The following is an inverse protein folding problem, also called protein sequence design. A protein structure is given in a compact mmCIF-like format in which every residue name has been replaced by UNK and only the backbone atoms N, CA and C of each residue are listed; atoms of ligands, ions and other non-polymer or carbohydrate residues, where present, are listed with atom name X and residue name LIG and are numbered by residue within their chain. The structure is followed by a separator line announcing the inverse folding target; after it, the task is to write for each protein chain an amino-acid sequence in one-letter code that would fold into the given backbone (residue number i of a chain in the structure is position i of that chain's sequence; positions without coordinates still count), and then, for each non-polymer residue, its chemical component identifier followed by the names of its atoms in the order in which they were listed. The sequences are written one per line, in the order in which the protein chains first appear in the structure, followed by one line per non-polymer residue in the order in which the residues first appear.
data_IF_475894799334
#
_entry.id   IF_475894799334
#
_cell.length_a   1.000
_cell.length_b   1.000
_cell.length_c   1.000
_cell.angle_alpha   90.00
_cell.angle_beta   90.00
_cell.angle_gamma   90.00
#
_symmetry.space_group_name_H-M   'P 1'
#
loop_
_entity.id
_entity.type
_entity.pdbx_description
1 polymer ?
#
# COMPACT_ATOMS: atom_id res chain seq x y z
N UNK A 1 6.21 -1.66 5.09
CA UNK A 1 4.89 -0.91 5.18
C UNK A 1 5.62 0.82 5.89
N UNK A 2 5.19 1.66 5.23
CA UNK A 2 4.89 2.88 5.80
C UNK A 2 3.43 3.47 5.89
N UNK A 3 2.80 3.61 7.49
CA UNK A 3 1.97 4.60 7.24
C UNK A 3 1.43 6.09 7.74
N UNK A 4 0.94 7.00 8.17
CA UNK A 4 0.99 8.55 8.58
C UNK A 4 1.78 8.18 9.71
N UNK A 5 1.56 7.36 10.65
CA UNK A 5 2.25 7.20 12.10
C UNK A 5 2.56 5.62 12.31
N UNK A 6 3.57 5.55 13.69
CA UNK A 6 4.05 4.34 14.05
C UNK A 6 2.68 3.63 14.15
N UNK A 7 1.63 3.74 15.37
CA UNK A 7 0.74 3.32 15.70
C UNK A 7 -0.37 3.00 14.79
N UNK A 8 -0.59 3.49 13.96
CA UNK A 8 -1.44 3.21 12.84
C UNK A 8 -0.82 2.05 12.15
N UNK A 9 0.66 2.12 11.68
CA UNK A 9 1.32 1.45 10.84
C UNK A 9 1.49 -0.03 11.41
N UNK A 10 1.92 0.11 12.93
CA UNK A 10 1.70 -1.58 13.62
C UNK A 10 0.57 -1.84 13.83
N UNK A 11 -0.81 -1.18 13.89
CA UNK A 11 -2.10 -1.51 14.48
C UNK A 11 -2.80 -2.18 12.43
N UNK A 12 -2.06 -1.83 11.58
CA UNK A 12 -2.54 -2.04 10.48
C UNK A 12 -2.01 -3.64 10.04
N UNK A 13 -0.29 -3.26 10.60
CA UNK A 13 0.50 -4.60 10.44
C UNK A 13 -0.08 -5.81 11.09
N UNK A 14 -0.54 -5.39 12.67
CA UNK A 14 -1.05 -6.47 13.45
C UNK A 14 -2.26 -7.17 12.80
N UNK A 15 -3.47 -6.42 11.98
CA UNK A 15 -4.55 -6.69 11.75
C UNK A 15 -4.70 -7.02 10.44
N UNK A 16 -3.77 -7.51 9.60
CA UNK A 16 -3.84 -7.46 8.35
C UNK A 16 -2.04 -8.50 7.82
N UNK A 17 -1.45 -8.16 8.26
CA UNK A 17 -0.01 -9.05 7.86
C UNK A 17 0.10 -10.07 8.63
N UNK A 18 0.30 -9.95 10.13
CA UNK A 18 0.66 -10.77 11.22
C UNK A 18 -0.92 -11.90 11.37
N UNK A 19 -2.42 -11.12 11.12
CA UNK A 19 -3.77 -12.38 10.82
C UNK A 19 -3.12 -12.74 9.77
N UNK A 20 -3.10 -12.63 8.64
CA UNK A 20 -2.89 -13.49 7.84
C UNK A 20 -1.96 -14.32 7.83
N UNK A 21 -0.78 -14.21 8.27
CA UNK A 21 0.28 -14.75 8.36
C UNK A 21 0.02 -16.25 9.58
N UNK A 22 -0.96 -15.84 10.41
CA UNK A 22 -0.98 -16.79 11.64
C UNK A 22 -2.83 -17.43 10.70
N UNK A 23 -3.30 -17.16 9.98
CA UNK A 23 -4.34 -17.80 8.93
C UNK A 23 -4.18 -18.02 7.90
N UNK A 24 -2.63 -18.84 7.79
CA UNK A 24 -2.21 -19.77 6.56
C UNK A 24 -1.90 -21.24 7.24
N UNK A 25 -2.88 -22.14 5.91
CA UNK A 25 -2.47 -23.68 6.24
C UNK A 25 -1.05 -23.64 6.89
N UNK A 26 -1.69 -25.06 7.43
CA UNK A 26 -0.35 -25.35 8.46
C UNK A 26 0.82 -25.74 7.47
N UNK A 27 0.53 -26.34 6.76
CA UNK A 27 1.15 -26.82 5.40
C UNK A 27 2.37 -25.07 5.19
N UNK A 28 1.77 -24.28 4.94
CA UNK A 28 2.17 -23.35 4.07
C UNK A 28 3.28 -22.88 5.49
N UNK A 29 2.58 -22.33 6.84
CA UNK A 29 3.02 -22.02 7.68
C UNK A 29 4.32 -22.72 8.11
N UNK A 30 4.26 -23.59 7.75
CA UNK A 30 5.69 -24.83 8.16
C UNK A 30 6.95 -24.32 7.51
N UNK A 31 6.27 -24.21 6.28
CA UNK A 31 7.39 -23.69 5.10
C UNK A 31 7.85 -22.62 5.34
N UNK A 32 7.24 -21.59 6.14
CA UNK A 32 7.98 -20.43 6.45
C UNK A 32 8.11 -19.84 7.04
N UNK A 33 8.54 -20.84 8.22
CA UNK A 33 8.76 -20.14 9.27
C UNK A 33 9.23 -18.98 9.65
N UNK A 34 9.24 -18.68 11.19
CA UNK A 34 9.73 -17.18 11.05
C UNK A 34 10.87 -17.31 12.37
N UNK A 35 11.81 -16.68 12.47
CA UNK A 35 12.66 -16.60 12.93
C UNK A 35 12.92 -15.24 13.75
N UNK A 36 11.96 -14.34 13.94
CA UNK A 36 11.42 -13.57 14.97
C UNK A 36 10.34 -12.62 14.44
N UNK A 37 9.28 -12.90 15.89
CA UNK A 37 8.21 -11.99 15.24
C UNK A 37 7.79 -11.27 16.33
N UNK A 38 7.48 -9.88 16.35
CA UNK A 38 7.24 -8.47 16.78
C UNK A 38 5.86 -7.79 16.04
N UNK A 39 5.71 -6.65 17.46
CA UNK A 39 4.84 -5.82 16.67
C UNK A 39 4.99 -4.88 15.44
N UNK A 40 6.48 -5.00 15.18
CA UNK A 40 7.12 -4.26 14.26
C UNK A 40 7.37 -5.04 12.92
N UNK A 41 7.48 -6.02 12.91
CA UNK A 41 8.55 -7.47 12.18
C UNK A 41 8.14 -8.58 12.28
N UNK A 42 8.13 -9.33 10.81
CA UNK A 42 8.30 -10.40 11.01
C UNK A 42 9.68 -11.05 10.10
N UNK A 43 10.01 -11.73 10.78
CA UNK A 43 11.45 -12.49 10.25
C UNK A 43 11.65 -14.06 9.90
N UNK A 44 11.65 -14.31 8.79
CA UNK A 44 11.69 -15.15 8.03
C UNK A 44 13.17 -15.90 8.24
N UNK A 45 12.77 -17.11 8.97
CA UNK A 45 13.94 -18.20 9.47
C UNK A 45 14.37 -18.67 7.91
N UNK A 46 13.92 -19.18 7.13
CA UNK A 46 14.24 -19.89 5.82
C UNK A 46 14.72 -19.08 5.16
N UNK A 47 15.10 -17.77 5.07
CA UNK A 47 15.74 -16.79 4.13
C UNK A 47 16.05 -15.70 4.31
N UNK A 48 16.41 -15.32 5.39
CA UNK A 48 16.02 -13.63 6.34
C UNK A 48 15.37 -12.77 5.70
N UNK A 49 14.62 -13.17 4.57
CA UNK A 49 12.81 -11.66 4.41
C UNK A 49 12.59 -11.68 5.45
N UNK A 50 12.24 -10.27 5.38
CA UNK A 50 11.59 -9.69 6.16
C UNK A 50 10.10 -8.55 5.90
N UNK A 51 9.18 -8.77 6.91
CA UNK A 51 8.14 -7.76 6.46
C UNK A 51 7.72 -7.00 7.57
N UNK A 52 8.49 -5.25 7.66
CA UNK A 52 8.46 -4.68 8.42
C UNK A 52 7.48 -3.54 8.74
N UNK A 53 7.63 -3.04 9.73
CA UNK A 53 6.78 -1.36 9.42
C UNK A 53 8.18 -0.53 9.83
N UNK A 54 7.63 0.97 9.25
CA UNK A 54 8.43 2.03 9.09
C UNK A 54 7.83 3.42 8.92
N UNK A 55 8.05 4.49 9.96
CA UNK A 55 7.70 5.95 9.36
C UNK A 55 8.57 6.15 8.13
N UNK A 56 9.81 6.11 8.28
CA UNK A 56 10.71 6.50 6.79
C UNK A 56 11.45 5.09 6.52
N UNK A 57 11.79 4.89 5.16
CA UNK A 57 13.39 4.63 4.78
C UNK A 57 13.98 4.85 3.57
N UNK A 58 15.33 4.61 4.16
CA UNK A 58 15.92 5.53 3.34
C UNK A 58 17.43 3.90 3.22
N UNK A 59 17.50 3.39 3.74
CA UNK A 59 18.85 2.75 3.90
C UNK A 59 18.42 1.05 3.59
N UNK A 60 18.86 0.48 2.99
CA UNK A 60 18.61 -1.24 2.80
C UNK A 60 17.92 -1.09 1.45
N UNK A 61 18.15 -2.20 0.52
CA UNK A 61 17.33 -2.51 -0.90
C UNK A 61 16.04 -3.07 -0.55
N UNK A 62 15.04 -2.07 -0.32
CA UNK A 62 13.52 -2.83 -0.41
C UNK A 62 13.20 -3.10 -1.11
N UNK A 63 12.79 -4.86 -1.65
CA UNK A 63 12.43 -5.00 -2.84
C UNK A 63 10.85 -4.63 -3.14
N UNK A 64 10.28 -4.49 -1.58
CA UNK A 64 8.74 -4.32 -1.76
C UNK A 64 8.48 -2.74 -0.86
N UNK A 65 7.77 -2.09 -1.44
CA UNK A 65 7.22 -0.89 0.05
C UNK A 65 5.70 -0.70 -0.80
N UNK A 66 4.92 -0.53 0.31
CA UNK A 66 3.42 -0.73 0.33
C UNK A 66 3.32 0.81 1.31
N UNK A 67 2.85 1.91 0.63
CA UNK A 67 2.87 3.18 1.40
C UNK A 67 1.32 3.18 1.87
N UNK A 68 1.12 3.58 2.90
CA UNK A 68 -0.77 3.46 3.12
C UNK A 68 -1.07 5.43 3.55
N UNK A 69 -2.33 5.05 3.37
CA UNK A 69 -3.13 6.07 3.32
C UNK A 69 -2.68 7.38 2.83
N UNK A 70 -1.76 7.53 1.67
CA UNK A 70 -0.80 8.36 1.41
C UNK A 70 -1.24 9.53 1.20
N UNK A 71 -2.38 9.64 0.13
CA UNK A 71 -2.93 10.94 0.13
C UNK A 71 -3.67 11.70 1.94
N UNK A 72 -3.74 11.30 2.83
CA UNK A 72 -3.52 11.55 4.49
C UNK A 72 -2.78 12.38 4.71
N UNK A 73 -1.52 11.50 4.65
CA UNK A 73 -0.12 11.63 4.92
C UNK A 73 0.21 13.20 3.71
N UNK A 74 -0.03 13.33 2.70
CA UNK A 74 0.25 14.33 1.93
C UNK A 74 -0.87 15.81 3.05
N UNK A 75 -2.04 15.20 2.73
CA UNK A 75 -2.64 16.50 3.24
C UNK A 75 -2.12 17.35 4.87
N UNK A 76 -1.92 16.24 5.82
CA UNK A 76 -1.68 16.26 7.22
C UNK A 76 -0.13 16.76 7.55
N UNK A 77 0.52 15.84 6.74
CA UNK A 77 1.82 15.53 6.97
C UNK A 77 2.73 15.95 5.83
N UNK A 78 2.56 16.87 5.19
CA UNK A 78 3.47 17.45 4.03
C UNK A 78 5.10 17.34 3.96
N UNK A 79 5.81 17.68 5.40
CA UNK A 79 7.21 17.09 5.48
C UNK A 79 7.34 15.59 5.25
N UNK A 80 6.30 14.77 5.91
CA UNK A 80 6.81 13.57 6.05
C UNK A 80 6.76 12.76 4.52
N UNK A 81 5.46 13.38 3.50
CA UNK A 81 5.41 13.31 1.98
C UNK A 81 5.94 13.24 1.34
N UNK A 82 7.09 14.69 1.32
CA UNK A 82 7.95 14.85 1.15
C UNK A 82 9.37 13.84 0.74
N UNK A 83 9.46 13.76 2.75
CA UNK A 83 10.48 12.24 3.13
C UNK A 83 10.38 11.38 2.32
N UNK A 84 9.39 10.61 2.11
CA UNK A 84 8.55 9.52 1.14
C UNK A 84 8.87 9.88 -0.22
N UNK A 85 8.47 10.99 -0.81
CA UNK A 85 8.89 10.90 -2.00
C UNK A 85 10.13 10.90 -2.51
N UNK A 86 11.09 11.58 -1.86
CA UNK A 86 12.50 12.03 -2.24
C UNK A 86 13.47 11.04 -1.31
N UNK A 87 13.15 9.57 -0.28
CA UNK A 87 13.82 9.30 0.36
C UNK A 87 13.24 7.87 0.06
N UNK A 88 12.05 7.32 0.57
CA UNK A 88 11.62 5.62 0.49
C UNK A 88 11.22 5.75 -0.80
N UNK A 89 10.46 6.14 -1.69
CA UNK A 89 10.24 5.95 -3.04
C UNK A 89 11.59 5.62 -3.78
N UNK A 90 12.36 5.82 -3.87
CA UNK A 90 13.60 6.06 -4.88
C UNK A 90 14.76 5.03 -4.39
N UNK A 91 14.24 4.47 -3.01
CA UNK A 91 15.09 3.16 -2.41
C UNK A 91 14.46 2.18 -2.81
N UNK A 92 13.45 1.49 -3.59
CA UNK A 92 12.32 0.60 -4.19
C UNK A 92 13.16 0.53 -5.65
N UNK A 93 14.16 -0.45 -6.14
CA UNK A 93 14.81 -0.95 -7.01
C UNK A 93 13.77 -0.93 -8.19
N UNK A 94 14.10 -0.57 -9.55
CA UNK A 94 13.41 -0.45 -10.54
C UNK A 94 12.42 -2.28 -11.00
N UNK A 95 13.61 -3.71 -10.15
CA UNK A 95 12.79 -4.42 -10.26
C UNK A 95 12.25 -4.86 -8.96
N UNK A 96 11.71 -3.98 -8.22
CA UNK A 96 11.05 -4.14 -6.90
C UNK A 96 9.49 -3.51 -7.31
N UNK A 97 8.64 -3.17 -5.99
CA UNK A 97 7.16 -3.43 -6.34
C UNK A 97 6.79 -2.20 -5.48
N UNK A 98 6.61 -1.15 -5.65
CA UNK A 98 6.19 0.17 -4.91
C UNK A 98 4.64 0.23 -5.05
N UNK A 99 3.77 0.13 -3.72
CA UNK A 99 2.38 0.19 -3.88
C UNK A 99 2.30 1.43 -3.13
N UNK A 100 1.21 2.59 -4.10
CA UNK A 100 1.23 3.45 -3.08
C UNK A 100 -0.74 3.92 -3.09
N UNK A 101 -1.14 3.08 -1.64
CA UNK A 101 -2.58 3.45 -1.89
C UNK A 101 -3.37 4.87 -0.99
N UNK A 102 -4.68 4.82 -1.60
CA UNK A 102 -5.12 6.35 -0.80
C UNK A 102 -6.58 6.53 -0.51
N UNK A 103 -7.72 6.65 -0.07
CA UNK A 103 -8.56 8.05 -0.54
C UNK A 103 -7.94 9.14 -1.21
N UNK A 104 -8.65 10.45 -1.81
CA UNK A 104 -8.25 11.36 -2.26
C UNK A 104 -8.84 12.23 -1.25
N UNK A 105 -7.80 13.23 -0.43
CA UNK A 105 -7.95 14.44 0.38
C UNK A 105 -8.30 15.84 -0.22
N UNK A 106 -8.24 16.21 -1.12
CA UNK A 106 -8.73 16.92 -2.03
C UNK A 106 -8.21 16.87 -3.43
N UNK A 107 -7.83 18.15 -3.97
CA UNK A 107 -6.90 18.44 -5.30
C UNK A 107 -5.61 19.04 -5.35
N UNK A 108 -4.56 18.70 -4.59
CA UNK A 108 -3.57 18.91 -4.62
C UNK A 108 -2.65 17.67 -3.74
N UNK A 109 -0.98 18.24 -3.51
CA UNK A 109 -0.38 17.36 -3.23
C UNK A 109 0.38 16.10 -3.83
N UNK A 110 1.44 15.70 -3.58
CA UNK A 110 2.15 14.31 -4.10
C UNK A 110 1.52 13.37 -4.80
N UNK A 111 0.33 12.85 -3.61
CA UNK A 111 -0.75 11.53 -4.40
C UNK A 111 -2.09 11.96 -5.32
N UNK A 112 -2.47 13.32 -5.50
CA UNK A 112 -2.94 14.04 -6.07
C UNK A 112 -1.97 13.79 -7.61
N UNK A 113 -1.12 14.46 -7.98
CA UNK A 113 -0.52 14.53 -9.03
C UNK A 113 0.47 13.18 -9.28
N UNK A 114 0.62 12.46 -8.49
CA UNK A 114 0.66 10.99 -8.84
C UNK A 114 -0.27 10.57 -9.41
N UNK A 115 -1.61 10.50 -8.98
CA UNK A 115 -2.82 10.19 -9.61
C UNK A 115 -2.78 10.60 -11.02
N UNK A 116 -3.10 11.83 -11.10
CA UNK A 116 -3.05 12.25 -12.26
C UNK A 116 -2.12 11.97 -13.76
N UNK A 117 -0.84 12.23 -13.13
CA UNK A 117 0.09 11.49 -14.00
C UNK A 117 -0.35 10.27 -14.86
N UNK A 118 -0.42 9.07 -13.92
CA UNK A 118 -0.61 7.71 -13.79
C UNK A 118 -2.12 7.55 -14.65
N UNK A 119 -2.92 8.62 -14.24
CA UNK A 119 -4.55 8.62 -15.20
C UNK A 119 -4.19 8.67 -16.75
N UNK A 120 -3.41 10.19 -17.05
CA UNK A 120 -2.55 10.69 -17.76
C UNK A 120 -1.84 9.27 -19.03
N UNK A 121 -1.49 8.47 -18.54
CA UNK A 121 -1.00 7.79 -19.32
C UNK A 121 -1.58 6.28 -19.64
N UNK A 122 -2.78 5.82 -18.67
CA UNK A 122 -3.59 4.89 -18.16
C UNK A 122 -4.28 5.73 -20.28
N UNK A 123 -4.85 6.86 -20.02
CA UNK A 123 -6.21 7.43 -20.72
C UNK A 123 -5.27 7.54 -22.29
N UNK A 124 -3.59 7.43 -22.90
CA UNK A 124 -3.26 7.42 -23.63
C UNK A 124 -2.70 6.40 -24.15
N UNK A 125 -3.17 5.18 -23.69
CA UNK A 125 -2.70 3.93 -23.90
C UNK A 125 -1.48 3.56 -23.76
N UNK A 126 -0.50 4.42 -22.91
CA UNK A 126 0.65 4.54 -23.07
C UNK A 126 1.44 2.81 -22.75
N UNK A 127 2.24 2.41 -23.25
CA UNK A 127 3.13 1.38 -22.68
C UNK A 127 3.77 1.79 -21.96
N UNK A 128 3.46 1.78 -20.31
CA UNK A 128 4.56 2.23 -19.38
C UNK A 128 5.24 1.53 -18.78
N UNK A 129 6.88 2.34 -18.83
CA UNK A 129 8.07 2.08 -17.98
C UNK A 129 7.97 1.07 -16.83
N UNK A 130 8.98 0.65 -16.26
CA UNK A 130 9.36 0.07 -15.11
C UNK A 130 9.16 1.05 -13.84
N UNK A 131 9.58 2.71 -14.66
CA UNK A 131 9.16 3.57 -13.58
C UNK A 131 7.81 4.67 -13.46
N UNK A 132 6.94 4.26 -14.45
CA UNK A 132 6.29 4.62 -14.39
C UNK A 132 4.72 3.63 -13.58
N UNK A 133 3.85 4.92 -12.84
CA UNK A 133 2.92 4.20 -12.69
C UNK A 133 1.74 3.58 -13.15
N UNK A 134 1.16 2.58 -12.96
CA UNK A 134 0.08 1.53 -13.17
C UNK A 134 -1.29 2.32 -12.11
N UNK A 135 -1.85 3.17 -13.14
CA UNK A 135 -3.48 3.55 -12.17
C UNK A 135 -4.22 2.72 -11.95
N UNK A 136 -5.22 2.55 -10.86
CA UNK A 136 -6.11 1.78 -10.43
C UNK A 136 -6.90 2.29 -9.14
N UNK A 137 -8.29 2.22 -9.42
CA UNK A 137 -9.25 3.18 -8.50
C UNK A 137 -10.33 2.18 -8.96
N UNK A 138 -10.68 1.92 -7.46
CA UNK A 138 -12.04 1.24 -7.33
C UNK A 138 -12.98 1.70 -6.32
N UNK A 139 -14.05 2.22 -7.03
CA UNK A 139 -15.68 2.85 -6.44
C UNK A 139 -16.46 2.28 -5.71
N UNK A 140 -16.80 2.38 -4.71
CA UNK A 140 -17.54 1.88 -4.19
C UNK A 140 -18.82 1.07 -4.94
N UNK A 141 -19.66 2.31 -6.07
CA UNK A 141 -20.98 1.54 -6.90
C UNK A 141 -20.45 0.32 -7.61
N UNK A 142 -18.93 -0.20 -7.59
CA UNK A 142 -18.06 -1.12 -8.82
C UNK A 142 -18.54 -2.53 -7.93
N UNK A 143 -18.44 -2.55 -6.64
CA UNK A 143 -19.05 -3.68 -6.21
C UNK A 143 -20.56 -4.10 -6.18
N UNK A 144 -20.89 -5.37 -6.44
CA UNK A 144 -21.86 -5.98 -6.69
C UNK A 144 -22.35 -6.06 -5.52
N UNK A 145 -22.39 -6.28 -4.41
CA UNK A 145 -23.10 -6.02 -3.29
C UNK A 145 -23.42 -4.58 -2.88
N UNK A 146 -22.89 -3.76 -3.19
CA UNK A 146 -23.53 -2.11 -3.22
C UNK A 146 -25.18 -1.58 -4.33
N UNK A 147 -25.85 -2.66 -4.82
CA UNK A 147 -26.53 -2.80 -5.35
C UNK A 147 -27.95 -2.69 -4.94
N UNK A 148 -29.03 -2.07 -5.18
CA UNK A 148 -30.03 -2.61 -4.24
C UNK A 148 -30.98 -3.74 -5.33
N UNK A 149 -31.90 -4.57 -4.77
CA UNK A 149 -32.49 -5.08 -5.54
C UNK A 149 -34.29 -4.41 -6.01
N UNK A 150 -33.79 -4.09 -7.64
CA UNK A 150 -34.42 -3.56 -7.93
C UNK A 150 -36.25 -3.90 -7.91
N UNK A 151 -36.20 -5.34 -7.35
CA UNK A 151 -38.08 -5.82 -7.49
C UNK A 151 -37.79 -5.31 -5.98
N UNK A 152 -36.71 -4.53 -4.70
CA UNK A 152 -37.62 -4.10 -3.76
C UNK A 152 -38.09 -2.70 -3.92
N UNK A 153 -37.82 -2.17 -4.90
CA UNK A 153 -38.33 -0.47 -5.85
C UNK A 153 -39.82 -0.03 -6.11
N UNK A 154 -40.71 -0.10 -5.30
CA UNK A 154 -41.96 0.14 -5.28
C UNK A 154 -42.09 1.97 -6.19
N UNK A 155 -42.83 1.77 -7.29
CA UNK A 155 -42.84 2.59 -8.41
C UNK A 155 -43.59 3.70 -7.90
N UNK A 156 -43.37 4.75 -7.47
CA UNK A 156 -44.87 5.99 -7.27
C UNK A 156 -45.02 6.77 -8.53
#
# INVERSE_FOLDING_TARGET
MIAQDRETAEAIFRDKVVFAYDHLPEELRERFPLAKASTKELLFGHNNSSIRVATSVRGGTIHRLHVSDFGKICAKFPAKANEVVTGSIPAVPLSGILVIESTTEGWEGEFYDMCQRAQALVAGKAKLTASQYRFHSYAWWQDPAYSMDTASIDAQ
#
